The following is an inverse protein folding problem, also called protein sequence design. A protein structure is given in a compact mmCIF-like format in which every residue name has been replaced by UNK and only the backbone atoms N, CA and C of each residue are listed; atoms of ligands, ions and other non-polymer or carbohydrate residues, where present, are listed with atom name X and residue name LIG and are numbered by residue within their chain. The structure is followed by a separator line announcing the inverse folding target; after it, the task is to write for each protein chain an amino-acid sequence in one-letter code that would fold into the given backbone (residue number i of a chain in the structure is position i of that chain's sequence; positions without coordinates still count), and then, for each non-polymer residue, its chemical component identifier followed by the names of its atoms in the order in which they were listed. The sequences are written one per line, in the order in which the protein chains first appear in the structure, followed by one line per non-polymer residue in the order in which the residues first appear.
data_IF_845307254630
#
_entry.id   IF_845307254630
#
_cell.length_a   1.000
_cell.length_b   1.000
_cell.length_c   1.000
_cell.angle_alpha   90.00
_cell.angle_beta   90.00
_cell.angle_gamma   90.00
#
_symmetry.space_group_name_H-M   'P 1'
#
loop_
_entity.id
_entity.type
_entity.pdbx_description
1 polymer ?
#
# COMPACT_ATOMS: atom_id res chain seq x y z
N UNK A 1 -64.36 -7.68 -8.75
CA UNK A 1 -63.13 -6.61 -9.00
C UNK A 1 -62.06 -7.43 -7.74
N UNK A 2 -61.18 -8.30 -8.52
CA UNK A 2 -60.23 -8.92 -8.02
C UNK A 2 -58.70 -8.15 -7.80
N UNK A 3 -58.47 -7.55 -6.50
CA UNK A 3 -57.65 -6.67 -6.45
C UNK A 3 -56.14 -7.86 -6.43
N UNK A 4 -55.36 -7.51 -7.25
CA UNK A 4 -53.92 -8.58 -7.79
C UNK A 4 -52.80 -7.49 -6.56
N UNK A 5 -52.55 -8.03 -5.40
CA UNK A 5 -51.25 -7.91 -4.39
C UNK A 5 -50.53 -8.11 -5.21
N UNK A 6 -49.83 -7.34 -5.87
CA UNK A 6 -48.39 -7.46 -6.16
C UNK A 6 -47.22 -7.73 -5.20
N UNK A 7 -46.75 -8.92 -4.45
CA UNK A 7 -45.52 -8.21 -3.96
C UNK A 7 -44.38 -8.08 -3.90
N UNK A 8 -43.79 -6.82 -3.82
CA UNK A 8 -42.72 -6.63 -4.33
C UNK A 8 -42.43 -7.29 -3.60
N UNK A 9 -41.23 -8.50 -4.44
CA UNK A 9 -39.99 -9.00 -3.69
C UNK A 9 -38.98 -7.87 -3.60
N UNK A 10 -39.09 -7.82 -2.00
CA UNK A 10 -37.58 -7.09 -1.66
C UNK A 10 -36.41 -8.11 -1.81
N UNK A 11 -35.42 -7.80 -2.92
CA UNK A 11 -34.51 -7.86 -3.19
C UNK A 11 -33.48 -7.41 -2.02
N UNK A 12 -33.19 -8.67 -1.15
CA UNK A 12 -31.97 -8.69 0.21
C UNK A 12 -31.06 -8.08 -0.93
N UNK A 13 -30.48 -7.38 -0.62
CA UNK A 13 -29.18 -6.75 -0.90
C UNK A 13 -27.84 -8.45 -0.37
N UNK A 14 -27.60 -8.51 -1.13
CA UNK A 14 -26.89 -9.84 -1.03
C UNK A 14 -25.90 -9.24 -0.33
N UNK A 15 -25.78 -10.35 1.19
CA UNK A 15 -24.48 -9.98 2.13
C UNK A 15 -23.50 -10.46 1.71
N UNK A 16 -22.49 -9.08 2.04
CA UNK A 16 -20.88 -9.39 1.61
C UNK A 16 -20.14 -10.58 1.51
N UNK A 17 -20.47 -11.49 2.39
CA UNK A 17 -20.11 -13.26 2.72
C UNK A 17 -20.68 -14.15 1.32
N UNK A 18 -21.71 -13.69 1.11
CA UNK A 18 -22.62 -14.45 0.17
C UNK A 18 -22.30 -14.02 -1.77
N UNK A 19 -21.57 -12.76 -1.87
CA UNK A 19 -20.59 -12.36 -3.03
C UNK A 19 -19.55 -12.64 -3.17
N UNK A 20 -18.84 -13.28 -2.13
CA UNK A 20 -17.21 -13.34 -1.75
C UNK A 20 -16.83 -14.61 -2.68
N UNK A 21 -15.65 -14.42 -3.55
CA UNK A 21 -15.25 -15.18 -4.65
C UNK A 21 -13.68 -15.12 -4.62
N UNK A 22 -12.99 -15.99 -4.36
CA UNK A 22 -12.06 -16.41 -4.77
C UNK A 22 -11.53 -17.12 -6.12
N UNK A 23 -10.82 -16.71 -6.77
CA UNK A 23 -10.37 -16.79 -8.08
C UNK A 23 -8.29 -17.21 -8.24
N UNK A 24 -8.29 -18.18 -9.17
CA UNK A 24 -6.65 -17.81 -9.44
C UNK A 24 -6.02 -19.33 -8.20
N UNK A 25 -4.62 -19.40 -8.13
CA UNK A 25 -3.81 -20.26 -7.50
C UNK A 25 -2.62 -19.56 -6.74
N UNK A 26 -1.85 -19.89 -5.50
CA UNK A 26 -0.94 -19.28 -5.58
C UNK A 26 0.55 -19.15 -6.22
N UNK A 27 0.49 -19.78 -7.46
CA UNK A 27 1.24 -19.89 -8.62
C UNK A 27 0.95 -18.86 -9.46
N UNK A 28 0.28 -18.26 -10.02
CA UNK A 28 -0.41 -17.47 -11.10
C UNK A 28 -0.83 -16.28 -10.13
N UNK A 29 -0.87 -16.09 -8.50
CA UNK A 29 -1.55 -15.45 -7.88
C UNK A 29 -2.93 -15.47 -7.55
N UNK A 30 -3.59 -15.00 -6.48
CA UNK A 30 -5.19 -15.06 -5.73
C UNK A 30 -5.38 -13.78 -6.37
N UNK A 31 -6.82 -13.88 -6.46
CA UNK A 31 -7.63 -12.65 -6.42
C UNK A 31 -8.60 -12.97 -5.39
N UNK A 32 -9.17 -12.12 -5.02
CA UNK A 32 -10.87 -12.32 -3.50
C UNK A 32 -11.44 -11.13 -4.35
N UNK A 33 -12.50 -11.46 -4.31
CA UNK A 33 -13.86 -10.46 -4.59
C UNK A 33 -14.83 -10.56 -3.78
N UNK A 34 -15.23 -8.96 -3.58
CA UNK A 34 -16.65 -9.29 -2.69
C UNK A 34 -17.37 -7.81 -2.89
N UNK A 35 -18.72 -8.15 -2.69
CA UNK A 35 -19.29 -6.83 -3.24
C UNK A 35 -20.97 -6.45 -2.27
N UNK A 36 -20.96 -5.53 -2.56
CA UNK A 36 -22.11 -5.37 -1.76
C UNK A 36 -23.00 -4.37 -2.46
N UNK A 37 -24.31 -4.08 -2.16
CA UNK A 37 -25.59 -3.14 -2.65
C UNK A 37 -25.48 -1.88 -1.56
N UNK A 38 -25.52 -1.26 -1.82
CA UNK A 38 -25.76 0.42 -0.68
C UNK A 38 -27.30 1.60 -0.91
N UNK A 39 -28.36 0.97 -0.49
CA UNK A 39 -29.22 2.07 -0.74
C UNK A 39 -29.04 3.37 -0.20
N UNK A 40 -29.56 4.01 -0.78
CA UNK A 40 -29.50 5.81 -1.32
C UNK A 40 -28.06 5.83 -0.71
N UNK A 41 -27.38 5.04 -1.55
CA UNK A 41 -25.58 6.01 -1.48
C UNK A 41 -25.35 6.35 -2.99
N UNK A 42 -24.62 7.64 -3.19
CA UNK A 42 -24.22 7.82 -4.60
C UNK A 42 -22.60 6.83 -4.93
N UNK A 43 -22.14 6.47 -5.71
CA UNK A 43 -20.84 5.69 -6.22
C UNK A 43 -19.92 6.82 -5.35
N UNK A 44 -19.73 7.99 -5.87
CA UNK A 44 -19.11 8.75 -4.88
C UNK A 44 -19.13 9.03 -3.17
N UNK A 45 -20.07 8.84 -3.05
CA UNK A 45 -20.23 8.77 -1.37
C UNK A 45 -19.52 7.95 -0.81
N UNK A 46 -19.83 6.84 -1.64
CA UNK A 46 -19.49 5.42 -1.12
C UNK A 46 -17.96 5.21 -0.96
N UNK A 47 -17.10 5.48 -2.34
CA UNK A 47 -16.28 5.52 -2.36
C UNK A 47 -15.12 6.23 -1.47
N UNK A 48 -15.88 7.58 -1.49
CA UNK A 48 -15.33 8.40 0.10
C UNK A 48 -15.55 7.92 1.16
N UNK A 49 -16.46 7.10 1.92
CA UNK A 49 -16.47 6.62 2.93
C UNK A 49 -15.38 5.70 2.94
N UNK A 50 -15.10 4.56 2.04
CA UNK A 50 -13.97 3.84 1.87
C UNK A 50 -12.64 4.43 2.28
N UNK A 51 -12.58 5.29 1.72
CA UNK A 51 -11.24 5.80 1.68
C UNK A 51 -11.22 6.11 3.18
N UNK A 52 -11.94 6.80 3.87
CA UNK A 52 -11.68 7.01 5.41
C UNK A 52 -11.59 5.66 5.96
N UNK A 53 -12.80 4.61 5.74
CA UNK A 53 -12.61 3.15 6.20
C UNK A 53 -11.00 2.61 6.13
N UNK A 54 -10.26 2.79 5.13
CA UNK A 54 -9.41 2.33 4.87
C UNK A 54 -8.01 2.74 5.35
N UNK A 55 -8.18 4.52 5.57
CA UNK A 55 -7.15 5.21 6.28
C UNK A 55 -7.56 4.81 7.16
N UNK A 56 -8.39 4.07 8.47
CA UNK A 56 -8.19 4.36 9.33
C UNK A 56 -7.95 2.93 9.86
N UNK A 57 -8.04 2.04 9.29
CA UNK A 57 -7.39 0.26 8.78
C UNK A 57 -6.02 0.36 8.68
N UNK A 58 -5.39 1.49 8.31
CA UNK A 58 -4.19 1.66 8.29
C UNK A 58 -3.60 1.37 6.48
N UNK A 59 -4.16 1.02 5.83
CA UNK A 59 -4.51 0.97 4.10
C UNK A 59 -4.10 2.13 3.44
N UNK A 60 -2.92 1.86 2.58
CA UNK A 60 -2.25 3.34 2.02
C UNK A 60 -3.14 3.78 1.00
N UNK A 61 -3.74 5.12 1.20
CA UNK A 61 -4.23 5.75 -0.07
C UNK A 61 -3.71 5.48 -1.56
N UNK A 62 -3.91 4.70 -2.65
CA UNK A 62 -2.91 5.48 -3.93
C UNK A 62 -3.03 5.88 -5.15
N UNK A 63 -4.54 6.25 -5.14
CA UNK A 63 -4.97 6.76 -5.91
C UNK A 63 -6.42 6.86 -5.25
N UNK A 64 -7.06 8.29 -5.22
CA UNK A 64 -8.58 7.97 -5.17
C UNK A 64 -9.18 9.11 -6.33
N UNK A 65 -9.86 8.72 -7.11
CA UNK A 65 -10.65 8.82 -8.61
C UNK A 65 -12.27 8.60 -7.83
N UNK A 66 -12.51 8.59 -6.63
CA UNK A 66 -14.30 8.62 -6.58
C UNK A 66 -15.27 9.33 -7.59
N UNK A 67 -14.77 10.71 -8.19
CA UNK A 67 -15.70 11.20 -8.74
C UNK A 67 -15.86 10.25 -9.97
N UNK A 68 -14.64 9.69 -10.38
CA UNK A 68 -14.47 8.76 -12.07
C UNK A 68 -14.91 7.10 -11.43
N UNK A 69 -15.49 6.71 -10.07
CA UNK A 69 -16.11 5.13 -9.72
C UNK A 69 -14.90 4.51 -8.95
N UNK A 70 -13.70 4.74 -9.12
CA UNK A 70 -12.50 3.95 -8.29
C UNK A 70 -11.83 5.08 -7.30
N UNK A 71 -11.61 3.89 -6.67
CA UNK A 71 -10.34 3.84 -5.19
C UNK A 71 -9.64 2.43 -5.22
N UNK A 72 -7.91 3.05 -5.47
CA UNK A 72 -7.17 1.94 -5.03
C UNK A 72 -6.20 2.45 -4.06
N UNK A 73 -6.42 1.08 -3.13
CA UNK A 73 -5.69 1.04 -2.10
C UNK A 73 -5.04 0.19 -1.99
N UNK A 74 -3.96 0.11 -1.00
CA UNK A 74 -2.65 -0.96 -0.99
C UNK A 74 -2.49 -1.36 1.02
N UNK A 75 -2.07 -2.77 1.06
CA UNK A 75 -2.25 -3.30 2.06
C UNK A 75 -0.64 -2.93 1.83
N UNK A 76 -0.46 -2.11 3.29
CA UNK A 76 1.10 -1.42 3.54
C UNK A 76 1.75 -2.76 4.02
N UNK A 77 3.49 -2.75 3.82
CA UNK A 77 4.07 -3.63 4.21
C UNK A 77 4.13 -4.02 5.88
N UNK A 78 3.52 -5.32 6.39
CA UNK A 78 3.89 -4.97 7.51
C UNK A 78 5.07 -6.41 7.64
N UNK A 79 5.92 -6.53 8.99
CA UNK A 79 6.78 -7.33 9.05
C UNK A 79 7.38 -8.35 7.94
N UNK A 80 6.83 -9.26 7.61
CA UNK A 80 6.54 -10.07 6.64
C UNK A 80 5.64 -10.27 5.31
N UNK A 81 4.72 -9.92 5.36
CA UNK A 81 3.41 -9.65 4.55
C UNK A 81 4.11 -8.50 3.40
N UNK A 82 4.47 -9.17 2.11
CA UNK A 82 4.48 -8.11 1.03
C UNK A 82 3.29 -7.39 0.53
N UNK A 83 3.15 -5.99 0.06
CA UNK A 83 2.37 -4.86 0.24
C UNK A 83 1.49 -5.28 -1.60
N UNK A 84 -0.11 -5.70 -1.22
CA UNK A 84 -0.53 -5.67 -2.60
C UNK A 84 -1.48 -4.73 -2.59
N UNK A 85 -2.01 -4.25 -3.74
CA UNK A 85 -3.29 -3.71 -4.48
C UNK A 85 -4.53 -4.04 -4.35
N UNK A 86 -5.62 -3.16 -3.72
CA UNK A 86 -6.38 -3.63 -3.82
C UNK A 86 -7.66 -2.59 -4.26
N UNK A 87 -8.44 -2.67 -5.37
CA UNK A 87 -9.25 -2.30 -6.63
C UNK A 87 -10.65 -1.98 -6.03
N UNK A 88 -10.96 -0.63 -5.57
CA UNK A 88 -12.63 -0.78 -5.10
C UNK A 88 -12.98 0.15 -6.14
N UNK A 89 -14.22 0.00 -6.60
CA UNK A 89 -15.50 0.65 -7.70
C UNK A 89 -16.42 0.61 -7.17
N UNK A 90 -17.17 1.61 -7.60
CA UNK A 90 -18.70 1.69 -7.48
C UNK A 90 -19.50 1.99 -8.40
N UNK A 91 -20.74 1.69 -9.06
CA UNK A 91 -21.50 1.88 -9.96
C UNK A 91 -22.97 1.92 -9.61
N UNK A 92 -23.96 2.51 -9.77
CA UNK A 92 -25.29 3.00 -9.40
C UNK A 92 -25.99 2.03 -10.76
N UNK A 93 -26.88 1.41 -9.83
CA UNK A 93 -28.42 1.05 -10.03
C UNK A 93 -28.97 0.48 -8.97
N UNK A 94 -30.61 1.14 -9.83
CA UNK A 94 -31.16 1.49 -9.15
C UNK A 94 -31.85 1.75 -8.18
N UNK A 95 -30.90 2.81 -7.45
CA UNK A 95 -31.06 4.34 -6.66
C UNK A 95 -30.45 3.68 -5.26
N UNK A 96 -29.56 2.29 -5.51
CA UNK A 96 -28.37 1.62 -4.98
C UNK A 96 -27.03 1.53 -5.57
N UNK A 97 -25.82 2.08 -4.61
CA UNK A 97 -24.67 1.82 -5.30
C UNK A 97 -24.23 0.49 -4.93
N UNK A 98 -23.61 -0.25 -6.35
CA UNK A 98 -23.04 -1.24 -5.73
C UNK A 98 -21.49 -1.05 -6.16
N UNK A 99 -20.75 -1.55 -4.63
CA UNK A 99 -19.31 -1.58 -4.40
C UNK A 99 -19.13 -2.48 -4.39
N UNK A 100 -17.70 -2.93 -5.43
CA UNK A 100 -17.03 -4.17 -5.48
C UNK A 100 -15.43 -3.64 -5.22
N UNK A 101 -15.08 -4.62 -4.22
CA UNK A 101 -13.45 -5.17 -3.63
C UNK A 101 -13.18 -6.13 -4.39
N UNK A 102 -11.71 -5.99 -4.84
CA UNK A 102 -11.23 -6.90 -5.51
C UNK A 102 -9.62 -6.83 -5.32
N UNK A 103 -8.93 -7.86 -4.46
CA UNK A 103 -7.89 -7.67 -3.68
C UNK A 103 -6.58 -8.67 -4.57
N UNK A 104 -5.45 -8.39 -4.90
CA UNK A 104 -5.01 -9.04 -6.21
C UNK A 104 -3.48 -9.19 -5.39
N UNK A 105 -3.51 -10.57 -4.76
CA UNK A 105 -2.31 -11.03 -4.01
C UNK A 105 -1.48 -11.45 -5.43
N UNK A 106 -0.01 -11.37 -5.22
CA UNK A 106 1.02 -11.71 -6.02
C UNK A 106 1.27 -13.22 -6.08
N UNK A 107 1.68 -13.64 -6.61
CA UNK A 107 2.25 -14.99 -6.93
C UNK A 107 3.08 -15.38 -5.65
N UNK A 108 3.06 -16.22 -4.68
CA UNK A 108 3.65 -17.07 -3.81
C UNK A 108 3.19 -16.18 -2.67
N UNK A 109 2.02 -15.19 -2.65
CA UNK A 109 1.14 -14.91 -1.40
C UNK A 109 0.37 -15.71 -1.26
N UNK A 110 -0.59 -15.72 0.15
CA UNK A 110 -1.30 -16.37 0.27
C UNK A 110 -2.06 -16.00 1.42
N UNK A 111 -2.88 -15.88 1.90
CA UNK A 111 -3.98 -16.04 2.78
C UNK A 111 -5.38 -16.56 3.08
N UNK A 112 -5.62 -16.54 4.60
CA UNK A 112 -6.88 -17.99 4.64
C UNK A 112 -8.22 -17.09 4.33
N UNK A 113 -8.78 -17.79 3.27
CA UNK A 113 -9.85 -17.56 2.44
C UNK A 113 -11.16 -16.62 3.56
N UNK A 114 -11.10 -17.69 5.01
CA UNK A 114 -11.64 -16.70 5.65
C UNK A 114 -11.47 -15.47 5.87
N UNK A 115 -10.16 -14.82 6.27
CA UNK A 115 -9.47 -14.27 6.84
C UNK A 115 -9.57 -13.04 5.61
N UNK A 116 -10.03 -13.50 4.41
CA UNK A 116 -9.76 -12.41 3.35
C UNK A 116 -11.08 -12.02 3.26
N UNK A 117 -12.27 -12.67 3.11
CA UNK A 117 -13.84 -12.72 3.21
C UNK A 117 -13.72 -11.28 4.19
N UNK A 118 -13.49 -12.21 5.94
CA UNK A 118 -14.04 -11.17 7.28
C UNK A 118 -13.42 -9.35 6.93
N UNK A 119 -12.10 -9.54 6.52
CA UNK A 119 -11.86 -8.50 6.37
C UNK A 119 -12.18 -7.58 5.23
N UNK A 120 -12.52 -7.87 4.02
CA UNK A 120 -13.18 -7.59 3.29
C UNK A 120 -14.64 -7.30 3.46
N UNK A 121 -15.48 -7.84 3.81
CA UNK A 121 -17.00 -7.51 4.33
C UNK A 121 -16.58 -6.59 5.49
N UNK A 122 -15.78 -6.79 6.63
CA UNK A 122 -15.71 -5.77 7.66
C UNK A 122 -15.54 -4.23 7.24
N UNK A 123 -15.01 -4.01 5.99
CA UNK A 123 -14.68 -3.17 5.33
C UNK A 123 -15.89 -2.72 4.44
N UNK A 124 -16.86 -3.06 3.62
CA UNK A 124 -17.88 -3.10 2.74
C UNK A 124 -19.02 -2.54 3.94
N UNK A 125 -19.39 -3.52 4.97
CA UNK A 125 -20.39 -3.37 5.56
C UNK A 125 -20.04 -2.08 6.18
N UNK A 126 -19.20 -1.35 6.53
CA UNK A 126 -19.30 -0.18 7.16
C UNK A 126 -20.02 1.14 6.32
N UNK A 127 -19.89 0.99 4.94
CA UNK A 127 -20.46 2.11 4.12
C UNK A 127 -21.99 1.83 4.55
N UNK A 128 -22.24 3.29 4.77
CA UNK A 128 -23.75 3.64 4.90
C UNK A 128 -24.25 4.23 3.82
N UNK A 129 -25.73 4.59 3.36
CA UNK A 129 -26.84 5.39 3.14
C UNK A 129 -27.41 6.49 3.14
N UNK A 130 -28.08 7.09 2.38
CA UNK A 130 -28.62 8.51 3.16
C UNK A 130 -27.57 9.27 4.02
N UNK A 131 -28.32 9.92 4.85
CA UNK A 131 -27.57 11.06 5.86
C UNK A 131 -26.51 10.60 6.44
N UNK A 132 -26.65 9.61 7.14
CA UNK A 132 -25.30 9.22 7.84
C UNK A 132 -24.21 8.65 6.71
N UNK A 133 -24.65 7.83 5.42
CA UNK A 133 -23.63 8.02 4.19
C UNK A 133 -22.85 9.33 4.31
N UNK A 134 -23.66 10.31 3.74
CA UNK A 134 -23.00 11.65 3.66
C UNK A 134 -21.87 11.66 4.35
N UNK A 135 -22.77 12.43 5.80
CA UNK A 135 -21.69 12.28 6.65
C UNK A 135 -20.18 11.94 7.25
N UNK A 136 -20.60 10.19 6.88
CA UNK A 136 -19.04 9.73 6.67
C UNK A 136 -18.59 9.88 5.60
N UNK A 137 -19.20 10.14 4.39
CA UNK A 137 -18.18 10.22 3.62
C UNK A 137 -17.12 11.76 3.72
N UNK A 138 -18.13 12.94 4.32
CA UNK A 138 -17.44 14.08 4.35
C UNK A 138 -16.30 13.96 5.34
N UNK A 139 -16.29 12.99 6.11
CA UNK A 139 -14.87 12.48 7.23
C UNK A 139 -13.77 11.32 6.36
N UNK A 140 -14.46 10.94 5.39
CA UNK A 140 -13.36 10.14 4.61
C UNK A 140 -12.78 11.08 3.67
N UNK A 141 -13.09 11.79 3.13
CA UNK A 141 -12.30 13.43 1.65
C UNK A 141 -11.52 13.61 2.93
N UNK A 142 -10.38 13.43 2.22
CA UNK A 142 -8.65 13.99 3.00
C UNK A 142 -8.66 13.12 3.65
N UNK A 143 -9.01 12.22 3.76
CA UNK A 143 -8.56 10.50 5.16
C UNK A 143 -7.14 10.41 4.30
N UNK A 144 -6.21 10.57 5.21
CA UNK A 144 -4.55 9.80 5.39
C UNK A 144 -4.49 8.66 6.05
N UNK A 145 -3.76 7.62 5.71
CA UNK A 145 -3.44 6.82 6.19
C UNK A 145 -2.37 6.92 7.84
N UNK A 146 -2.71 6.53 8.57
CA UNK A 146 -2.25 6.91 9.91
C UNK A 146 -0.64 6.46 9.95
N UNK A 147 0.54 7.40 10.16
CA UNK A 147 1.74 6.60 10.24
C UNK A 147 1.96 5.48 11.14
N UNK A 148 2.16 4.64 10.40
CA UNK A 148 2.48 3.06 10.72
C UNK A 148 4.09 3.41 11.50
N UNK A 149 4.43 2.42 12.48
CA UNK A 149 5.60 2.24 12.99
C UNK A 149 6.80 2.09 11.75
N UNK A 150 7.91 2.65 11.78
CA UNK A 150 9.01 2.04 10.93
C UNK A 150 9.32 0.58 10.50
N UNK A 151 9.26 0.41 9.33
CA UNK A 151 9.25 -0.83 8.54
C UNK A 151 10.27 -1.39 8.75
N UNK A 152 11.25 -2.30 9.40
CA UNK A 152 12.54 -2.34 9.60
C UNK A 152 12.62 -3.59 8.46
N UNK A 153 14.21 -3.82 7.86
CA UNK A 153 14.58 -4.54 6.91
C UNK A 153 15.82 -4.21 6.52
N UNK A 154 16.88 -5.12 5.97
CA UNK A 154 18.08 -4.92 5.46
C UNK A 154 17.99 -3.93 4.37
N UNK A 155 19.20 -3.39 3.76
CA UNK A 155 19.58 -2.81 2.83
C UNK A 155 19.31 -3.41 1.42
N UNK A 156 19.73 -4.57 1.35
CA UNK A 156 19.40 -5.60 0.36
C UNK A 156 18.37 -5.90 0.05
N UNK A 157 17.32 -6.27 0.88
CA UNK A 157 15.61 -6.54 0.73
C UNK A 157 15.09 -5.46 0.30
N UNK A 158 15.62 -4.08 0.80
CA UNK A 158 14.50 -3.19 0.65
C UNK A 158 15.02 -2.84 -1.22
N UNK A 159 16.59 -2.75 -1.53
CA UNK A 159 16.54 -2.36 -2.86
C UNK A 159 16.09 -3.62 -4.37
N UNK A 160 16.27 -4.96 -3.57
CA UNK A 160 15.24 -5.85 -4.62
C UNK A 160 13.97 -5.45 -4.16
N UNK A 161 13.36 -5.23 -3.52
CA UNK A 161 11.94 -4.84 -3.07
C UNK A 161 11.40 -3.88 -4.10
N UNK A 162 12.31 -2.41 -3.99
CA UNK A 162 12.26 -1.12 -4.87
C UNK A 162 12.49 -1.31 -6.29
N UNK A 163 13.41 -2.32 -6.68
CA UNK A 163 14.01 -2.65 -8.16
C UNK A 163 12.69 -3.86 -8.52
N UNK A 164 12.07 -4.36 -7.80
CA UNK A 164 10.88 -5.11 -8.12
C UNK A 164 9.44 -4.65 -8.19
N UNK A 165 9.61 -3.31 -7.70
CA UNK A 165 8.27 -2.57 -8.23
C UNK A 165 8.60 -1.64 -8.97
N UNK A 166 10.00 -1.36 -9.30
CA UNK A 166 10.37 -0.54 -10.44
C UNK A 166 9.71 -1.49 -11.55
N UNK A 167 10.38 -2.69 -11.96
CA UNK A 167 10.43 -3.66 -12.90
C UNK A 167 8.76 -3.61 -13.24
N UNK A 168 8.16 -3.39 -12.29
CA UNK A 168 6.64 -3.76 -12.64
C UNK A 168 5.74 -2.40 -13.03
N UNK A 169 6.56 -0.82 -12.32
CA UNK A 169 5.56 0.16 -12.47
C UNK A 169 6.40 0.65 -11.81
N UNK A 170 7.41 1.63 -12.60
CA UNK A 170 7.83 2.74 -11.67
C UNK A 170 7.26 3.93 -11.45
N UNK A 171 6.67 4.51 -12.17
CA UNK A 171 5.45 5.69 -11.64
C UNK A 171 4.77 5.46 -10.14
N UNK A 172 4.66 4.08 -9.94
CA UNK A 172 3.62 3.86 -8.87
C UNK A 172 4.48 3.55 -7.08
N UNK A 173 6.07 3.82 -7.53
CA UNK A 173 7.04 3.66 -6.55
C UNK A 173 6.66 4.98 -5.50
N UNK A 174 7.03 6.22 -6.16
CA UNK A 174 6.78 7.29 -5.12
C UNK A 174 5.68 7.51 -4.87
N UNK A 175 4.30 6.83 -5.40
CA UNK A 175 3.04 6.80 -4.36
C UNK A 175 3.17 5.69 -3.66
N UNK A 176 3.58 4.81 -3.72
CA UNK A 176 3.87 3.63 -2.63
C UNK A 176 4.66 4.00 -1.20
N UNK A 177 5.67 4.74 -1.74
CA UNK A 177 7.20 4.51 -0.78
C UNK A 177 6.69 6.36 0.31
N UNK A 178 6.42 6.88 -0.47
CA UNK A 178 7.07 8.40 -0.02
C UNK A 178 5.98 8.75 1.38
N UNK A 179 7.11 9.52 2.07
CA UNK A 179 6.47 9.70 3.46
C UNK A 179 6.40 8.25 4.24
N UNK A 180 6.75 6.78 3.51
CA UNK A 180 6.47 5.86 4.85
C UNK A 180 8.34 6.29 5.56
N UNK A 181 7.91 5.64 6.93
CA UNK A 181 9.26 5.50 7.58
C UNK A 181 9.96 3.74 7.17
N UNK A 182 11.25 3.71 6.96
CA UNK A 182 11.94 2.75 7.37
C UNK A 182 13.14 2.54 8.57
N UNK A 183 13.34 1.83 8.88
CA UNK A 183 14.21 1.09 9.76
C UNK A 183 15.24 0.04 9.04
N UNK A 184 16.55 0.77 8.25
CA UNK A 184 17.77 -0.11 7.16
C UNK A 184 18.72 -0.26 8.08
N UNK A 185 18.93 -1.57 8.13
CA UNK A 185 20.18 -1.81 8.29
C UNK A 185 21.18 -2.70 6.95
N UNK A 186 22.84 -2.53 7.07
CA UNK A 186 23.36 -2.27 5.93
C UNK A 186 24.82 -2.35 6.28
N UNK A 187 25.67 -1.77 5.34
CA UNK A 187 27.00 -1.66 5.08
C UNK A 187 27.02 -0.10 4.67
N UNK A 188 28.04 0.45 5.57
CA UNK A 188 28.53 2.18 4.17
C UNK A 188 28.87 1.32 3.17
N UNK A 189 28.38 2.24 1.95
CA UNK A 189 29.02 2.19 0.70
C UNK A 189 30.21 3.92 0.79
N UNK A 190 29.46 4.69 0.92
CA UNK A 190 30.09 6.08 1.16
C UNK A 190 29.47 6.81 1.97
N UNK A 191 30.14 7.86 2.58
CA UNK A 191 29.38 9.02 3.19
C UNK A 191 29.96 10.42 2.44
N UNK A 192 29.47 11.14 1.90
CA UNK A 192 29.73 12.32 1.53
C UNK A 192 28.64 13.59 1.67
N UNK A 193 28.95 14.94 1.90
CA UNK A 193 28.94 15.97 2.35
C UNK A 193 28.43 16.55 1.22
N UNK A 194 26.83 16.89 1.40
CA UNK A 194 25.95 17.53 0.51
C UNK A 194 25.15 19.04 0.50
N UNK A 195 25.52 19.83 0.46
CA UNK A 195 25.02 21.39 0.93
C UNK A 195 25.46 21.12 2.70
N UNK A 196 24.32 21.58 3.31
CA UNK A 196 24.59 21.57 5.04
C UNK A 196 24.52 20.15 5.73
N UNK A 197 23.99 19.13 4.72
CA UNK A 197 23.70 17.95 5.02
C UNK A 197 24.63 16.93 4.68
N UNK A 198 25.19 15.72 5.45
CA UNK A 198 25.69 14.11 5.01
C UNK A 198 24.85 13.21 4.14
N UNK A 199 25.38 12.74 3.12
CA UNK A 199 24.53 11.21 2.39
C UNK A 199 25.07 10.25 2.65
N UNK A 200 24.77 9.39 3.36
CA UNK A 200 25.11 8.35 3.52
C UNK A 200 24.82 7.00 2.48
N UNK A 201 25.54 6.45 1.50
CA UNK A 201 24.91 5.45 0.86
C UNK A 201 25.19 4.25 1.43
N UNK A 202 24.41 2.71 1.10
CA UNK A 202 24.64 1.74 1.91
C UNK A 202 24.88 1.19 0.56
N UNK A 203 25.74 0.00 0.75
CA UNK A 203 26.55 -0.64 0.10
C UNK A 203 25.68 -2.32 -0.68
N UNK A 204 25.28 -1.96 -1.58
CA UNK A 204 24.49 -3.07 -2.09
C UNK A 204 24.86 -3.62 -3.24
N UNK A 205 25.34 -5.24 -3.68
CA UNK A 205 26.02 -5.69 -4.47
C UNK A 205 24.49 -5.46 -5.87
N UNK A 206 25.36 -5.45 -6.45
CA UNK A 206 24.23 -6.03 -8.27
C UNK A 206 23.91 -7.25 -8.28
N UNK A 207 23.09 -7.10 -8.97
CA UNK A 207 22.18 -8.88 -8.80
C UNK A 207 23.30 -10.12 -9.52
N UNK A 208 24.01 -9.61 -10.41
CA UNK A 208 25.21 -10.68 -10.57
C UNK A 208 26.49 -10.55 -10.09
N UNK A 209 26.75 -10.01 -9.10
CA UNK A 209 27.46 -10.09 -7.57
C UNK A 209 26.74 -11.06 -6.80
N UNK A 210 26.05 -10.99 -6.39
CA UNK A 210 25.30 -11.81 -5.72
C UNK A 210 25.93 -13.29 -5.68
N UNK A 211 26.38 -13.55 -4.31
CA UNK A 211 26.33 -15.48 -4.55
C UNK A 211 25.24 -16.38 -4.42
N UNK A 212 23.48 -15.66 -4.41
CA UNK A 212 22.73 -16.42 -4.86
C UNK A 212 22.23 -15.03 -5.18
N UNK A 213 21.38 -15.64 -6.49
CA UNK A 213 20.23 -14.98 -6.96
C UNK A 213 19.46 -15.66 -7.14
N UNK A 214 17.85 -14.87 -6.71
CA UNK A 214 16.84 -15.26 -6.06
C UNK A 214 15.76 -15.64 -7.76
N UNK A 215 14.78 -16.48 -7.81
CA UNK A 215 14.08 -16.50 -8.41
C UNK A 215 13.25 -15.59 -8.62
N UNK A 216 12.95 -14.56 -9.69
CA UNK A 216 12.46 -13.53 -10.23
C UNK A 216 12.88 -12.72 -9.33
N UNK A 217 14.21 -12.14 -9.38
CA UNK A 217 15.01 -10.89 -8.79
C UNK A 217 14.51 -10.10 -9.65
N UNK A 218 14.94 -8.89 -9.77
CA UNK A 218 15.20 -7.73 -10.71
C UNK A 218 16.47 -7.81 -11.62
N UNK A 219 16.48 -7.64 -12.66
CA UNK A 219 17.71 -7.68 -13.28
C UNK A 219 19.00 -6.20 -12.74
N UNK A 220 17.98 -5.12 -12.11
CA UNK A 220 19.40 -4.55 -11.39
C UNK A 220 18.59 -3.80 -10.20
N UNK A 221 19.12 -3.48 -9.38
CA UNK A 221 19.74 -2.94 -7.87
C UNK A 221 19.09 -1.36 -7.94
N UNK A 222 18.19 -1.26 -6.69
CA UNK A 222 18.12 0.07 -6.61
C UNK A 222 19.03 0.36 -5.54
N UNK A 223 19.49 1.83 -5.60
CA UNK A 223 20.44 2.45 -4.54
C UNK A 223 19.58 2.97 -3.26
N UNK A 224 20.43 2.65 -2.32
CA UNK A 224 19.13 3.46 -0.92
C UNK A 224 20.47 4.72 -0.37
N UNK A 225 19.78 5.67 -0.14
CA UNK A 225 20.53 6.78 0.13
C UNK A 225 19.96 7.70 1.14
N UNK A 226 20.42 8.11 2.31
CA UNK A 226 20.14 8.24 3.61
C UNK A 226 20.72 9.81 3.69
N UNK A 227 19.85 10.77 3.50
CA UNK A 227 19.94 12.41 3.95
C UNK A 227 19.95 12.33 5.82
N UNK A 228 21.05 12.52 6.47
CA UNK A 228 21.08 12.82 7.48
C UNK A 228 20.63 13.72 8.25
N UNK A 229 19.71 13.49 9.54
CA UNK A 229 19.20 14.76 9.74
C UNK A 229 19.63 15.60 10.71
N UNK A 230 19.49 17.15 10.58
CA UNK A 230 19.98 18.35 11.56
C UNK A 230 20.80 17.67 12.70
N UNK A 231 21.74 17.80 13.22
CA UNK A 231 22.44 17.76 14.05
C UNK A 231 23.04 15.98 14.11
N UNK A 232 23.32 15.46 13.14
CA UNK A 232 23.89 14.32 12.70
C UNK A 232 25.72 13.99 12.16
N UNK A 233 25.89 15.07 12.15
CA UNK A 233 27.41 15.47 11.70
C UNK A 233 28.26 15.06 12.36
N UNK A 234 28.33 15.10 13.74
CA UNK A 234 29.47 14.35 14.44
C UNK A 234 29.06 12.82 14.28
N UNK A 235 28.19 11.92 13.87
CA UNK A 235 27.50 10.72 14.15
C UNK A 235 28.03 10.56 12.48
N UNK A 236 27.74 11.18 11.28
CA UNK A 236 28.38 10.80 9.60
C UNK A 236 29.71 11.62 10.23
N UNK A 237 30.66 11.68 10.92
CA UNK A 237 31.79 11.88 10.36
C UNK A 237 32.45 10.41 10.90
N UNK A 238 31.87 10.09 11.59
CA UNK A 238 32.51 8.65 11.62
C UNK A 238 32.44 7.33 11.60
N UNK A 239 31.29 7.90 10.15
CA UNK A 239 30.98 6.39 9.31
C UNK A 239 32.38 6.03 8.62
N UNK A 240 32.08 4.93 8.43
CA UNK A 240 33.78 4.33 7.33
C UNK A 240 33.19 3.16 6.94
N UNK A 241 33.42 3.20 5.01
CA UNK A 241 33.02 2.46 4.52
C UNK A 241 33.24 0.88 5.33
N UNK A 242 32.32 -0.22 4.40
CA UNK A 242 32.34 -1.63 5.26
C UNK A 242 32.00 -1.82 6.77
N UNK A 243 31.94 -0.30 7.30
CA UNK A 243 30.88 -0.43 8.63
C UNK A 243 29.50 -0.87 8.45
N UNK A 244 28.88 -1.64 9.50
CA UNK A 244 27.21 -2.01 9.91
C UNK A 244 26.72 -0.85 10.51
N UNK A 245 25.81 -0.07 9.76
CA UNK A 245 24.69 0.86 9.75
C UNK A 245 23.74 0.35 10.41
N UNK A 246 22.55 0.94 10.68
CA UNK A 246 21.23 0.86 10.91
C UNK A 246 20.42 2.25 10.93
N UNK A 247 19.92 2.88 9.76
CA UNK A 247 19.02 3.89 9.91
C UNK A 247 17.85 4.13 9.76
N UNK A 248 17.26 4.86 10.64
CA UNK A 248 15.84 5.30 10.30
C UNK A 248 15.35 6.49 9.61
N UNK A 249 14.73 6.46 9.00
CA UNK A 249 14.56 8.11 7.66
C UNK A 249 13.26 7.73 7.12
N UNK A 250 12.62 8.75 6.18
CA UNK A 250 11.46 8.89 5.53
C UNK A 250 11.64 8.60 3.90
N UNK A 251 11.60 8.17 3.45
CA UNK A 251 10.89 7.92 1.88
C UNK A 251 10.34 10.13 1.47
N UNK A 252 11.95 10.00 0.59
CA UNK A 252 11.13 11.10 0.19
C UNK A 252 11.12 11.17 -1.35
N UNK A 253 12.32 10.98 -1.95
CA UNK A 253 12.49 11.04 -3.52
C UNK A 253 12.80 9.32 -4.21
N UNK A 254 12.76 9.45 -5.25
CA UNK A 254 13.09 8.55 -6.29
C UNK A 254 13.36 8.53 -7.51
N UNK A 255 14.58 8.28 -8.13
CA UNK A 255 15.39 8.65 -9.56
C UNK A 255 14.97 7.09 -10.01
N UNK A 256 13.73 6.95 -11.38
CA UNK A 256 13.29 5.92 -11.92
C UNK A 256 14.55 5.43 -12.73
N UNK A 257 15.34 6.43 -13.45
CA UNK A 257 16.56 6.49 -14.35
C UNK A 257 17.34 6.06 -14.01
N UNK A 258 18.07 6.10 -12.69
CA UNK A 258 19.12 6.00 -12.14
C UNK A 258 19.23 4.98 -10.96
N UNK A 259 17.70 4.58 -10.59
CA UNK A 259 17.57 3.33 -9.80
C UNK A 259 18.43 3.75 -8.59
N UNK A 260 17.54 5.03 -7.86
CA UNK A 260 18.14 5.46 -6.75
C UNK A 260 16.54 5.87 -5.93
N UNK A 261 16.80 5.41 -4.35
CA UNK A 261 15.54 5.87 -3.52
C UNK A 261 16.37 6.53 -2.58
N UNK A 262 15.55 8.16 -1.52
CA UNK A 262 16.37 8.75 -1.02
C UNK A 262 15.33 8.76 -0.10
N UNK A 263 16.35 8.35 1.35
CA UNK A 263 15.52 8.69 2.59
C UNK A 263 15.97 10.23 3.39
N UNK A 264 15.21 10.74 4.29
CA UNK A 264 15.38 11.84 4.67
C UNK A 264 15.57 11.42 5.79
N UNK A 265 15.63 12.84 6.94
CA UNK A 265 15.54 12.65 8.40
C UNK A 265 16.05 11.65 8.85
N UNK A 266 17.41 11.02 8.35
CA UNK A 266 17.81 9.42 8.58
C UNK A 266 18.71 9.75 10.19
N UNK A 267 18.33 9.09 10.80
CA UNK A 267 19.10 9.30 12.46
C UNK A 267 19.47 7.71 12.48
N UNK A 268 20.61 7.31 13.26
CA UNK A 268 20.91 5.72 13.96
C UNK A 268 19.85 5.61 14.72
N UNK A 269 19.05 4.29 14.30
CA UNK A 269 18.15 3.50 15.57
C UNK A 269 18.96 3.03 16.15
N UNK A 270 18.13 3.37 17.70
CA UNK A 270 18.52 2.38 19.17
C UNK A 270 18.30 1.22 18.68
#
# INVERSE_FOLDING_TARGET
MSALFFTAVQAQAADCAETFVKKGNIIGGLRFIATVSVPDAKPVTALQQMRGIAAAKGYDIMADEAEYGSLLIEQPMTGSARAFPITITATEAAGASTVVMEAKLRAGQSTKDTAARDEMCAMLNQIKGGKAGLAAAKSGVGATTVAAAPVKMNSLSFSQQVSKDTERNAAGVLTRYKGKQFTIDGMVDYVTKDGNAFRVGYKIPNPWEQAIRLPNQAPFKTDVVCYMAPGQAGYSLQLKPNKSIKLTGTVEHFDEYKHVIWLKDCRPAQ
#
